data_IF_978941623055
#
_entry.id   IF_978941623055
#
_cell.length_a   1.000
_cell.length_b   1.000
_cell.length_c   1.000
_cell.angle_alpha   90.00
_cell.angle_beta   90.00
_cell.angle_gamma   90.00
#
_symmetry.space_group_name_H-M   'P 1'
#
loop_
_entity.id
_entity.type
_entity.pdbx_description
1 polymer ?
#
# COMPACT_ATOMS: atom_id res chain seq x y z
N UNK A 1 8.04 -1.71 -10.48
CA UNK A 1 7.50 -2.01 -12.04
C UNK A 1 6.82 -3.35 -11.66
N UNK A 2 7.71 -4.45 -11.04
CA UNK A 2 6.81 -5.60 -10.83
C UNK A 2 5.75 -5.34 -10.09
N UNK A 3 6.01 -4.31 -9.08
CA UNK A 3 4.45 -4.43 -7.92
C UNK A 3 3.36 -3.62 -8.58
N UNK A 4 3.63 -2.79 -10.17
CA UNK A 4 2.64 -2.46 -10.71
C UNK A 4 1.74 -3.54 -11.72
N UNK A 5 2.68 -4.85 -11.79
CA UNK A 5 2.39 -5.98 -12.60
C UNK A 5 1.18 -6.54 -11.35
N UNK A 6 1.41 -6.84 -9.98
CA UNK A 6 0.49 -6.92 -9.09
C UNK A 6 -0.19 -6.53 -9.11
N UNK A 7 -0.62 -5.10 -8.95
CA UNK A 7 -1.70 -4.46 -8.94
C UNK A 7 -2.34 -4.66 -10.04
N UNK A 8 -2.00 -4.33 -11.05
CA UNK A 8 -3.23 -4.87 -12.46
C UNK A 8 -3.78 -6.20 -13.09
N UNK A 9 -2.67 -7.05 -12.25
CA UNK A 9 -3.45 -8.74 -11.89
C UNK A 9 -4.71 -8.67 -10.79
N UNK A 10 -4.69 -7.72 -9.53
CA UNK A 10 -5.41 -7.21 -8.99
C UNK A 10 -6.89 -6.55 -9.28
N UNK A 11 -6.54 -6.00 -10.67
CA UNK A 11 -7.70 -4.61 -11.12
C UNK A 11 -7.39 -2.92 -10.33
N UNK A 12 -6.11 -3.52 -9.56
CA UNK A 12 -6.13 -1.87 -8.58
C UNK A 12 -5.26 -1.48 -9.47
N UNK A 13 -5.17 -0.06 -8.98
CA UNK A 13 -3.94 0.87 -9.44
C UNK A 13 -3.02 0.43 -7.88
N UNK A 14 -1.73 1.36 -8.58
CA UNK A 14 -0.44 0.64 -7.13
C UNK A 14 -0.53 1.49 -6.17
N UNK A 15 -1.24 2.81 -6.04
CA UNK A 15 -2.22 3.32 -5.16
C UNK A 15 -2.64 2.42 -4.31
N UNK A 16 -3.63 2.09 -4.86
CA UNK A 16 -4.60 1.17 -4.19
C UNK A 16 -3.90 -0.34 -3.22
N UNK A 17 -3.01 -1.07 -4.12
CA UNK A 17 -2.23 -2.13 -3.47
C UNK A 17 -1.55 -1.71 -2.24
N UNK A 18 -0.66 -0.45 -2.38
CA UNK A 18 0.05 0.27 -1.47
C UNK A 18 -1.27 0.47 -0.09
N UNK A 19 -2.52 0.70 -0.03
CA UNK A 19 -3.57 1.36 0.67
C UNK A 19 -3.62 -0.17 1.29
N UNK A 20 -4.31 -0.97 0.53
CA UNK A 20 -4.41 -2.83 1.07
C UNK A 20 -3.03 -2.74 1.33
N UNK A 21 -1.95 -3.27 1.05
CA UNK A 21 -1.21 -3.93 2.11
C UNK A 21 -0.46 -2.96 3.75
N UNK A 22 -1.09 -1.73 3.62
CA UNK A 22 -0.88 -1.11 4.76
C UNK A 22 -2.11 -1.82 5.61
N UNK A 23 -3.25 -1.69 5.45
CA UNK A 23 -4.57 -2.03 6.07
C UNK A 23 -4.34 -3.40 6.57
N UNK A 24 -3.93 -4.68 5.40
CA UNK A 24 -4.15 -5.91 6.30
C UNK A 24 -3.80 -6.33 7.12
N UNK A 25 -2.81 -5.57 8.21
CA UNK A 25 -2.94 -6.02 9.55
C UNK A 25 -4.03 -5.98 10.53
N UNK A 26 -4.51 -6.26 11.35
CA UNK A 26 -5.47 -5.84 11.92
C UNK A 26 -5.17 -4.90 13.26
N UNK A 27 -3.65 -4.70 13.51
CA UNK A 27 -3.24 -3.92 14.45
C UNK A 27 -3.15 -2.56 14.26
N UNK A 28 -3.30 -2.54 13.02
CA UNK A 28 -3.59 -1.00 12.43
C UNK A 28 -4.82 0.08 12.11
N UNK A 29 -4.58 0.54 13.30
CA UNK A 29 -6.24 1.53 13.38
C UNK A 29 -6.83 2.71 12.66
N UNK A 30 -6.32 2.64 11.57
CA UNK A 30 -6.22 4.10 10.66
C UNK A 30 -4.82 4.12 9.44
N UNK A 31 -4.98 4.57 8.59
CA UNK A 31 -3.70 5.20 7.87
C UNK A 31 -3.81 6.54 7.14
N UNK A 32 -3.19 7.12 7.48
CA UNK A 32 -2.71 8.61 6.88
C UNK A 32 -2.91 8.87 5.78
N UNK A 33 -3.74 9.15 4.74
CA UNK A 33 -3.50 9.44 3.53
C UNK A 33 -3.64 11.27 3.35
N UNK A 34 -2.55 11.36 1.93
CA UNK A 34 -3.31 12.96 1.34
C UNK A 34 -4.08 12.49 0.11
N UNK A 35 -4.45 14.15 -0.12
CA UNK A 35 -5.00 13.87 -1.76
C UNK A 35 -5.37 15.18 -1.82
N UNK A 36 -4.63 15.46 -3.28
CA UNK A 36 -5.21 16.91 -3.72
C UNK A 36 -6.33 16.42 -4.39
N UNK A 37 -7.20 15.54 -4.70
CA UNK A 37 -8.18 15.88 -5.27
C UNK A 37 -9.09 15.24 -4.91
N UNK A 38 -10.83 15.29 -5.03
CA UNK A 38 -11.93 14.36 -4.78
C UNK A 38 -11.64 13.15 -5.80
N UNK A 39 -11.73 12.83 -6.94
CA UNK A 39 -11.03 11.67 -7.85
C UNK A 39 -10.27 11.00 -7.14
N UNK A 40 -9.47 11.57 -6.47
CA UNK A 40 -8.12 10.59 -5.88
C UNK A 40 -8.40 10.37 -4.34
N UNK A 41 -9.60 10.98 -4.24
CA UNK A 41 -10.09 10.80 -2.62
C UNK A 41 -11.06 9.13 -2.74
N UNK A 42 -11.75 9.27 -3.90
CA UNK A 42 -12.71 8.09 -4.40
C UNK A 42 -11.37 6.70 -4.61
N UNK A 43 -10.63 7.21 -5.56
CA UNK A 43 -9.69 6.15 -5.87
C UNK A 43 -8.72 5.13 -4.59
N UNK A 44 -8.59 6.27 -3.41
CA UNK A 44 -7.90 5.82 -2.21
C UNK A 44 -9.26 5.14 -1.74
N UNK A 45 -10.44 5.22 -1.32
CA UNK A 45 -11.68 4.59 -0.90
C UNK A 45 -11.87 3.31 -1.23
N UNK A 46 -11.84 3.62 -2.54
CA UNK A 46 -11.94 2.30 -4.02
C UNK A 46 -10.77 0.77 -3.47
N UNK A 47 -9.62 1.27 -3.01
CA UNK A 47 -8.91 0.06 -2.05
C UNK A 47 -9.76 -0.88 -1.03
N UNK A 48 -10.23 -0.34 -0.42
CA UNK A 48 -11.51 -0.72 0.50
C UNK A 48 -12.25 -2.43 0.12
N UNK A 49 -12.31 -2.04 -1.25
CA UNK A 49 -13.18 -3.28 -2.23
C UNK A 49 -12.68 -4.62 -1.83
N UNK A 50 -11.15 -4.40 -2.12
CA UNK A 50 -9.88 -5.39 -2.34
C UNK A 50 -9.21 -5.41 -1.42
N UNK A 51 -9.33 -5.64 -0.20
CA UNK A 51 -8.36 -5.32 0.89
C UNK A 51 -7.08 -7.25 1.07
N UNK A 52 -8.19 -8.44 1.27
CA UNK A 52 -7.32 -9.30 1.07
C UNK A 52 -6.05 -9.66 -0.10
N UNK A 53 -5.09 -10.03 1.05
CA UNK A 53 -3.86 -10.51 0.05
C UNK A 53 -3.48 -11.99 0.43
N UNK A 54 -3.30 -12.48 -0.57
CA UNK A 54 -3.41 -14.08 -0.56
C UNK A 54 -1.26 -13.89 -0.16
N UNK A 55 -1.01 -15.53 0.56
CA UNK A 55 0.75 -15.56 0.79
C UNK A 55 1.26 -15.69 0.00
N UNK A 56 1.16 -15.83 -1.38
CA UNK A 56 1.78 -15.61 -3.00
C UNK A 56 1.86 -14.29 -2.82
N UNK A 57 1.24 -13.44 -3.51
CA UNK A 57 0.80 -12.00 -3.65
C UNK A 57 1.78 -11.39 -2.62
N UNK A 58 1.58 -10.99 -1.10
CA UNK A 58 2.77 -10.81 0.31
C UNK A 58 3.96 -11.71 -0.38
N UNK A 59 4.37 -12.72 -0.33
CA UNK A 59 5.77 -13.23 -0.92
C UNK A 59 6.34 -12.15 -1.81
N UNK A 60 5.55 -12.52 -3.12
CA UNK A 60 6.00 -10.98 -4.60
C UNK A 60 5.76 -9.78 -3.96
N UNK A 61 5.13 -9.18 -3.08
CA UNK A 61 5.48 -7.83 -2.75
C UNK A 61 6.77 -7.73 -1.85
N UNK A 62 6.83 -8.46 -1.32
CA UNK A 62 7.89 -8.73 0.04
C UNK A 62 9.38 -8.42 -0.68
N UNK A 63 9.22 -9.36 -1.87
CA UNK A 63 10.27 -9.04 -2.57
C UNK A 63 11.00 -7.87 -3.60
N UNK A 64 9.59 -7.40 -4.01
CA UNK A 64 9.90 -6.28 -4.70
C UNK A 64 9.95 -5.25 -4.10
N UNK A 65 9.16 -4.90 -2.73
CA UNK A 65 9.23 -3.63 -1.72
C UNK A 65 10.43 -3.71 -1.06
N UNK A 66 11.61 -3.23 -1.43
CA UNK A 66 12.67 -3.04 -0.85
C UNK A 66 12.76 -1.51 -0.02
N UNK A 67 14.02 -1.19 0.75
CA UNK A 67 13.70 0.00 1.50
C UNK A 67 14.68 0.96 -0.02
N UNK A 68 13.55 1.77 0.07
CA UNK A 68 14.15 3.49 -0.73
C UNK A 68 14.83 4.40 0.18
N UNK A 69 15.40 4.08 1.43
CA UNK A 69 15.86 5.30 2.12
C UNK A 69 14.56 6.82 2.52
N UNK A 70 13.48 6.16 2.17
CA UNK A 70 12.84 7.48 2.41
C UNK A 70 12.38 7.94 3.33
N UNK A 71 12.78 7.37 4.45
CA UNK A 71 12.21 7.31 6.35
C UNK A 71 12.36 8.51 6.17
N UNK A 72 11.93 9.83 5.88
CA UNK A 72 12.81 10.96 6.74
C UNK A 72 12.55 11.32 8.47
N UNK A 73 11.98 10.23 9.08
CA UNK A 73 12.07 10.53 10.58
C UNK A 73 12.82 9.60 10.98
N UNK A 74 13.70 8.69 9.99
CA UNK A 74 14.40 7.39 10.63
C UNK A 74 15.60 7.82 12.07
N UNK A 75 15.70 9.20 12.47
CA UNK A 75 16.45 9.37 13.42
C UNK A 75 15.87 9.82 14.63
N UNK A 76 14.54 10.05 14.80
CA UNK A 76 13.31 9.88 15.96
C UNK A 76 13.11 8.52 15.92
N UNK A 77 12.80 7.92 14.99
CA UNK A 77 12.50 6.41 15.24
C UNK A 77 13.45 4.94 15.76
N UNK A 78 14.77 5.81 15.77
CA UNK A 78 15.68 4.81 15.88
C UNK A 78 16.30 5.10 17.21
N UNK A 79 15.65 6.23 18.74
CA UNK A 79 15.79 6.74 19.72
C UNK A 79 15.05 5.47 20.88
#
# INVERSE_FOLDING_TARGET
>A
RALNEVAARRGQTLAQLALAWALRDQRMTSLVIGASSVAQLEDNVAALDRLELTAEELAEIDLHATDADVNLWSRSSSS
#
